data_IF_114416583946
#
_entry.id   IF_114416583946
#
_cell.length_a   1.000
_cell.length_b   1.000
_cell.length_c   1.000
_cell.angle_alpha   90.00
_cell.angle_beta   90.00
_cell.angle_gamma   90.00
#
_symmetry.space_group_name_H-M   'P 1'
#
loop_
_entity.id
_entity.type
_entity.pdbx_description
1 polymer ?
#
# COMPACT_ATOMS: atom_id res chain seq x y z
N UNK A 1 -1.44 -4.30 0.93
CA UNK A 1 -1.51 -4.24 -0.97
C UNK A 1 -1.77 -2.92 -0.85
N UNK A 2 -1.04 -1.99 -1.47
CA UNK A 2 -1.90 -0.46 -2.55
C UNK A 2 -1.29 -0.27 -3.68
N UNK A 3 -2.04 0.71 -4.09
CA UNK A 3 -0.95 1.24 -5.35
C UNK A 3 -0.32 2.19 -5.49
N UNK A 4 0.22 2.57 -6.81
CA UNK A 4 1.78 3.19 -6.93
C UNK A 4 1.46 4.79 -6.71
N UNK A 5 1.86 5.05 -5.90
CA UNK A 5 1.76 6.74 -5.25
C UNK A 5 0.69 7.14 -4.32
N UNK A 6 0.09 6.08 -3.83
CA UNK A 6 -1.35 6.20 -2.94
C UNK A 6 -1.18 7.05 -1.81
N UNK A 7 -1.70 8.12 -2.03
CA UNK A 7 -1.34 8.96 -0.30
C UNK A 7 -2.49 8.02 0.62
N UNK A 8 -1.91 7.50 1.60
CA UNK A 8 -2.28 6.77 2.87
C UNK A 8 -1.63 7.47 4.14
N UNK A 9 -2.73 8.31 5.13
CA UNK A 9 -2.69 8.55 6.49
C UNK A 9 -3.41 8.85 7.29
N UNK A 10 -3.16 8.73 8.36
CA UNK A 10 -4.39 9.16 9.65
C UNK A 10 -4.42 10.73 9.36
N UNK A 11 -4.06 11.18 9.79
CA UNK A 11 -3.79 13.20 9.09
C UNK A 11 -3.37 13.37 8.03
N UNK A 12 -4.01 14.43 7.61
CA UNK A 12 -3.36 14.86 6.29
C UNK A 12 -1.88 15.75 6.87
N UNK A 13 -0.76 15.96 5.44
CA UNK A 13 0.18 15.81 5.72
C UNK A 13 0.09 17.53 6.71
N UNK A 14 -0.29 18.31 6.07
CA UNK A 14 -0.25 19.96 6.44
C UNK A 14 -0.80 19.98 8.26
N UNK A 15 -1.36 19.21 8.76
CA UNK A 15 -1.66 18.87 9.99
C UNK A 15 -0.58 18.25 11.00
N UNK A 16 -0.04 17.12 10.36
CA UNK A 16 1.53 16.64 11.06
C UNK A 16 2.58 17.84 11.25
N UNK A 17 2.24 18.07 9.95
CA UNK A 17 3.60 19.73 9.88
C UNK A 17 3.78 20.77 11.04
N UNK A 18 2.25 20.94 10.80
CA UNK A 18 2.27 22.24 12.16
C UNK A 18 2.02 21.61 13.45
N UNK A 19 2.20 20.50 13.74
CA UNK A 19 2.37 19.76 15.13
C UNK A 19 3.50 19.09 15.23
N UNK A 20 4.21 18.87 14.71
CA UNK A 20 5.99 18.41 14.76
C UNK A 20 7.03 19.93 14.42
N UNK A 21 6.42 20.54 13.52
CA UNK A 21 6.89 21.93 12.99
C UNK A 21 8.59 21.35 12.55
N UNK A 22 8.31 20.54 11.73
CA UNK A 22 9.50 19.91 10.87
C UNK A 22 8.55 20.27 9.71
N UNK A 23 9.38 19.78 8.38
CA UNK A 23 9.22 19.16 7.39
C UNK A 23 9.28 17.88 6.80
N UNK A 24 8.14 17.36 6.27
CA UNK A 24 7.89 15.67 6.65
C UNK A 24 8.78 14.88 4.97
N UNK A 25 9.75 14.24 5.40
CA UNK A 25 10.42 13.35 4.49
C UNK A 25 9.41 13.14 2.61
N UNK A 26 10.51 13.04 1.72
CA UNK A 26 9.75 13.24 0.43
C UNK A 26 9.11 11.70 0.11
N UNK A 27 8.30 12.06 -0.42
CA UNK A 27 7.36 10.00 -0.48
C UNK A 27 6.40 10.42 1.01
N UNK A 28 6.72 10.87 2.25
CA UNK A 28 6.08 10.82 3.30
C UNK A 28 4.30 10.44 3.09
N UNK A 29 3.59 9.50 3.56
CA UNK A 29 2.64 8.61 3.43
C UNK A 29 2.21 8.39 2.01
N UNK A 30 3.13 8.27 1.28
CA UNK A 30 3.15 7.08 -0.21
C UNK A 30 3.69 5.87 -0.12
N UNK A 31 2.61 5.36 -0.68
CA UNK A 31 2.46 3.79 -0.58
C UNK A 31 4.56 3.20 -0.73
N UNK A 32 4.86 4.29 -1.42
CA UNK A 32 6.23 3.41 -1.49
C UNK A 32 6.97 3.81 -0.09
N UNK A 33 6.80 4.62 0.27
CA UNK A 33 7.23 5.17 1.46
C UNK A 33 7.21 3.99 2.47
N UNK A 34 5.41 3.78 2.88
CA UNK A 34 4.69 3.01 3.81
C UNK A 34 5.66 1.71 3.48
N UNK A 35 5.62 0.82 2.27
CA UNK A 35 6.12 -0.18 1.80
C UNK A 35 7.73 -0.11 2.69
N UNK A 36 8.61 0.84 2.91
CA UNK A 36 9.75 0.43 2.86
C UNK A 36 9.57 0.28 4.77
N UNK A 37 8.71 1.11 5.15
CA UNK A 37 8.26 1.15 6.75
C UNK A 37 7.44 -0.12 7.40
N UNK A 38 7.44 -1.34 6.33
CA UNK A 38 6.52 -2.58 6.54
C UNK A 38 5.16 -1.89 7.14
N UNK A 39 4.41 -0.94 6.74
CA UNK A 39 2.86 -1.09 6.92
C UNK A 39 2.17 -1.38 5.82
N UNK A 40 2.63 -1.32 4.73
CA UNK A 40 2.10 -1.96 3.12
C UNK A 40 2.91 -3.42 2.67
N UNK A 41 2.43 -4.42 2.51
CA UNK A 41 3.29 -5.55 2.12
C UNK A 41 3.52 -5.88 0.72
N UNK A 42 2.75 -5.60 -0.34
CA UNK A 42 2.82 -5.13 -1.75
C UNK A 42 2.69 -3.65 -2.20
N UNK A 43 2.77 -3.10 -3.26
CA UNK A 43 2.33 -1.82 -4.57
C UNK A 43 1.86 -2.91 -5.87
N UNK A 44 0.71 -2.47 -6.36
CA UNK A 44 -0.04 -3.31 -7.64
C UNK A 44 -0.55 -2.30 -8.19
N UNK A 45 0.35 -2.45 -9.53
CA UNK A 45 -0.68 -1.73 -10.91
C UNK A 45 -1.90 -1.82 -10.86
N UNK A 46 -3.13 -0.91 -11.08
CA UNK A 46 -4.65 -0.92 -10.67
C UNK A 46 -5.47 -2.16 -11.78
N UNK A 47 -4.13 -2.33 -13.06
CA UNK A 47 -4.75 -3.64 -13.89
C UNK A 47 -4.19 -4.74 -13.50
N UNK A 48 -3.31 -5.12 -12.79
CA UNK A 48 -2.62 -6.23 -12.21
C UNK A 48 -3.92 -6.80 -11.11
N UNK A 49 -4.76 -5.81 -10.10
CA UNK A 49 -5.44 -5.72 -8.85
C UNK A 49 -5.84 -7.39 -8.91
N UNK A 50 -6.81 -6.66 -9.84
CA UNK A 50 -7.87 -8.30 -9.91
C UNK A 50 -7.29 -9.82 -9.41
N UNK A 51 -6.23 -9.80 -10.67
CA UNK A 51 -5.38 -10.91 -10.71
C UNK A 51 -4.55 -11.23 -9.20
N UNK A 52 -4.09 -10.70 -8.86
CA UNK A 52 -3.38 -10.57 -7.51
C UNK A 52 -4.06 -10.66 -6.63
N UNK A 53 -5.27 -10.38 -6.02
CA UNK A 53 -6.11 -10.35 -5.47
C UNK A 53 -7.21 -12.13 -5.50
N UNK A 54 -7.34 -12.09 -6.72
CA UNK A 54 -7.68 -13.30 -6.49
C UNK A 54 -6.45 -14.79 -5.95
N UNK A 55 -5.42 -14.15 -7.06
CA UNK A 55 -4.55 -15.31 -6.16
C UNK A 55 -4.13 -15.65 -4.53
N UNK A 56 -3.98 -14.61 -4.37
CA UNK A 56 -3.58 -14.31 -2.75
C UNK A 56 -5.13 -14.50 -2.23
N UNK A 57 -6.54 -14.78 -2.41
CA UNK A 57 -7.66 -14.91 -2.00
C UNK A 57 -7.23 -16.74 -1.66
N UNK A 58 -7.04 -17.07 -3.11
CA UNK A 58 -7.12 -18.63 -3.74
C UNK A 58 -6.03 -19.37 -2.38
N UNK A 59 -4.93 -18.76 -2.46
CA UNK A 59 -3.96 -18.99 -1.28
C UNK A 59 -4.50 -19.42 0.42
N UNK A 60 -4.99 -17.98 0.65
CA UNK A 60 -5.95 -18.24 1.71
C UNK A 60 -6.61 -19.21 2.35
N UNK A 61 -7.82 -19.19 1.12
CA UNK A 61 -8.80 -19.87 1.35
C UNK A 61 -8.57 -21.22 1.19
N UNK A 62 -7.33 -21.91 0.81
CA UNK A 62 -6.76 -23.47 0.70
C UNK A 62 -7.55 -23.89 -0.42
N UNK A 63 -7.61 -22.94 -1.30
CA UNK A 63 -7.93 -23.56 -2.91
C UNK A 63 -6.65 -23.66 -3.76
N UNK A 64 -6.34 -24.91 -3.70
CA UNK A 64 -5.35 -25.05 -4.61
C UNK A 64 -5.86 -24.39 -5.99
N UNK A 65 -5.12 -23.83 -6.45
CA UNK A 65 -5.08 -22.69 -7.83
C UNK A 65 -5.20 -23.86 -9.07
N UNK A 66 -6.43 -24.36 -9.36
CA UNK A 66 -6.42 -25.03 -10.42
C UNK A 66 -5.93 -24.23 -11.75
N UNK A 67 -4.55 -24.34 -12.09
CA UNK A 67 -3.82 -24.16 -13.36
C UNK A 67 -4.34 -24.84 -14.50
N UNK A 68 -5.34 -24.42 -15.31
CA UNK A 68 -5.41 -25.05 -16.66
C UNK A 68 -4.46 -24.62 -17.40
#
# INVERSE_FOLDING_TARGET
VAEPKALIGFAGPRVIEQTVREKLPEGFQRSEFLLEKGAIDMIVDRREMKETLARMLGKFMGQVSVVS
#
